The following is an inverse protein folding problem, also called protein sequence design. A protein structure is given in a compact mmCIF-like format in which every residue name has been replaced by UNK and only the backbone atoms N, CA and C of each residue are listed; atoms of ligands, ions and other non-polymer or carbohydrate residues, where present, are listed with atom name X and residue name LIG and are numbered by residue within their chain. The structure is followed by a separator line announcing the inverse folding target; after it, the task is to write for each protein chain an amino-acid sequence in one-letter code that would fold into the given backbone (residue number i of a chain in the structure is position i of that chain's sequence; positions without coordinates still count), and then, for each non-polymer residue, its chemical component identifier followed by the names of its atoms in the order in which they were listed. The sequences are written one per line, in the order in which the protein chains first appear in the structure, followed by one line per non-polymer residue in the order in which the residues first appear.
data_IF_485240537632
#
_entry.id   IF_485240537632
#
_cell.length_a   1.000
_cell.length_b   1.000
_cell.length_c   1.000
_cell.angle_alpha   90.00
_cell.angle_beta   90.00
_cell.angle_gamma   90.00
#
_symmetry.space_group_name_H-M   'P 1'
#
loop_
_entity.id
_entity.type
_entity.pdbx_description
1 polymer ?
#
# COMPACT_ATOMS: atom_id res chain seq x y z
N UNK A 1 -0.02 6.40 37.96
CA UNK A 1 0.76 5.18 38.57
C UNK A 1 0.53 4.78 40.36
N UNK A 2 -0.05 3.69 40.78
CA UNK A 2 0.21 3.46 42.42
C UNK A 2 1.36 3.41 42.51
N UNK A 3 1.49 3.86 43.67
CA UNK A 3 3.11 3.87 45.09
C UNK A 3 3.11 2.59 45.46
N UNK A 4 4.06 2.01 46.08
CA UNK A 4 4.08 0.14 46.53
C UNK A 4 3.45 0.50 47.67
N UNK A 5 2.73 1.29 48.58
CA UNK A 5 2.12 1.10 49.28
C UNK A 5 0.54 0.85 49.10
N UNK A 6 0.24 1.77 48.21
CA UNK A 6 -1.09 2.29 46.98
C UNK A 6 -1.39 0.48 46.18
N UNK A 7 -0.15 0.41 45.37
CA UNK A 7 -0.62 -1.20 44.87
C UNK A 7 -0.83 -2.04 45.71
N UNK A 8 -0.14 -2.26 47.09
CA UNK A 8 0.20 -3.34 48.02
C UNK A 8 -1.27 -3.04 48.55
N UNK A 9 -2.29 -1.75 48.70
CA UNK A 9 -3.16 -2.05 48.98
C UNK A 9 -4.40 -2.81 47.84
N UNK A 10 -4.37 -1.93 46.82
CA UNK A 10 -5.00 -2.55 45.52
C UNK A 10 -4.93 -3.95 45.00
N UNK A 11 -3.69 -4.59 45.43
CA UNK A 11 -3.42 -6.41 45.03
C UNK A 11 -4.23 -7.23 46.11
N UNK A 12 -4.04 -6.58 47.55
CA UNK A 12 -4.51 -6.95 49.27
C UNK A 12 -5.96 -6.97 48.95
N UNK A 13 -6.69 -5.96 48.06
CA UNK A 13 -8.31 -5.76 47.93
C UNK A 13 -8.78 -6.92 47.35
N UNK A 14 -9.35 -7.87 48.36
CA UNK A 14 -9.75 -9.42 47.33
C UNK A 14 -10.08 -8.94 45.74
N UNK A 15 -10.19 -9.67 44.94
CA UNK A 15 -10.45 -9.47 43.33
C UNK A 15 -10.40 -8.35 42.41
N UNK A 16 -10.00 -7.56 43.46
CA UNK A 16 -9.20 -6.03 42.89
C UNK A 16 -9.04 -6.28 41.52
N UNK A 17 -7.46 -6.44 41.43
CA UNK A 17 -6.51 -7.01 40.68
C UNK A 17 -6.38 -8.17 40.48
N UNK A 18 -5.80 -9.21 41.04
CA UNK A 18 -5.52 -10.69 41.48
C UNK A 18 -6.79 -11.73 42.23
N UNK A 19 -7.05 -12.34 41.73
CA UNK A 19 -7.97 -13.57 42.48
C UNK A 19 -7.70 -13.76 43.65
N UNK A 20 -7.70 -14.05 44.50
CA UNK A 20 -7.18 -14.41 46.12
C UNK A 20 -6.65 -15.74 46.16
N UNK A 21 -5.24 -15.65 46.92
CA UNK A 21 -4.62 -16.63 46.64
C UNK A 21 -3.29 -17.00 45.61
N UNK A 22 -4.10 -16.51 44.02
CA UNK A 22 -3.07 -15.76 43.10
C UNK A 22 -2.46 -15.47 43.09
N UNK A 23 -1.73 -14.62 43.95
CA UNK A 23 -0.51 -13.60 43.66
C UNK A 23 0.03 -13.76 45.76
N UNK A 24 1.42 -13.15 45.56
CA UNK A 24 2.33 -13.16 46.70
C UNK A 24 2.75 -11.90 47.36
N UNK A 25 2.88 -11.43 48.50
CA UNK A 25 3.74 -10.14 48.52
C UNK A 25 5.01 -10.15 48.65
N UNK A 26 5.59 -11.04 48.40
CA UNK A 26 7.02 -10.80 48.02
C UNK A 26 7.48 -10.36 46.77
N UNK A 27 6.49 -11.06 46.11
CA UNK A 27 6.81 -10.40 44.54
C UNK A 27 6.62 -8.78 44.11
N UNK A 28 6.23 -8.15 45.32
CA UNK A 28 5.80 -6.76 45.31
C UNK A 28 6.79 -5.63 45.49
N UNK A 29 7.73 -5.40 44.33
CA UNK A 29 8.56 -4.07 43.93
C UNK A 29 8.99 -2.91 43.89
N UNK A 30 8.94 -2.37 44.84
CA UNK A 30 8.55 -0.27 44.56
C UNK A 30 7.46 -0.48 44.22
N UNK A 31 7.09 0.19 43.31
CA UNK A 31 5.64 0.46 42.43
C UNK A 31 5.27 -0.57 41.24
N UNK A 32 5.56 -1.84 41.69
CA UNK A 32 4.63 -3.02 40.56
C UNK A 32 5.17 -4.08 40.74
N UNK A 33 4.84 -5.05 40.66
CA UNK A 33 4.16 -6.29 40.88
C UNK A 33 5.36 -7.22 39.67
N UNK A 34 6.36 -8.38 40.44
CA UNK A 34 6.69 -9.53 39.40
C UNK A 34 5.74 -10.34 39.15
N UNK A 35 5.23 -10.50 37.74
CA UNK A 35 4.61 -11.45 37.34
C UNK A 35 5.38 -12.84 37.12
N UNK A 36 4.55 -14.22 37.54
CA UNK A 36 5.55 -15.20 37.01
C UNK A 36 5.40 -16.29 36.66
N UNK A 37 6.04 -17.01 35.49
CA UNK A 37 5.50 -18.04 34.60
C UNK A 37 4.88 -19.17 35.42
N UNK A 38 3.95 -19.40 34.74
CA UNK A 38 3.33 -20.83 34.54
C UNK A 38 3.73 -22.03 33.99
N UNK A 39 3.16 -23.05 34.00
CA UNK A 39 3.41 -24.02 33.29
C UNK A 39 2.85 -25.30 32.79
N UNK A 40 1.76 -24.08 32.45
CA UNK A 40 0.40 -23.97 31.39
C UNK A 40 -0.02 -23.19 30.68
N UNK A 41 -0.68 -23.40 29.76
CA UNK A 41 -1.33 -22.46 28.34
C UNK A 41 -0.36 -21.91 28.06
N UNK A 42 0.74 -22.74 27.36
CA UNK A 42 1.99 -22.24 26.67
C UNK A 42 2.17 -22.80 25.49
N UNK A 43 2.72 -22.27 24.15
CA UNK A 43 2.71 -22.41 22.83
C UNK A 43 3.99 -22.07 23.14
N UNK A 44 5.13 -23.10 23.01
CA UNK A 44 6.77 -23.38 23.11
C UNK A 44 7.26 -23.79 21.89
N UNK A 45 8.53 -23.36 21.58
CA UNK A 45 9.48 -24.37 20.66
C UNK A 45 9.72 -25.99 21.11
N UNK A 46 9.50 -26.79 20.21
CA UNK A 46 9.79 -28.30 20.72
C UNK A 46 11.25 -28.61 20.95
N UNK A 47 11.81 -28.03 20.38
CA UNK A 47 13.47 -28.24 21.22
C UNK A 47 14.30 -26.07 20.78
N UNK A 48 14.93 -25.99 21.65
CA UNK A 48 15.75 -24.58 21.30
C UNK A 48 16.04 -24.79 19.43
N UNK A 49 15.69 -23.44 18.52
CA UNK A 49 15.96 -22.97 17.70
C UNK A 49 15.18 -23.90 16.25
N UNK A 50 14.24 -25.05 16.94
CA UNK A 50 13.25 -25.50 16.33
C UNK A 50 12.49 -24.82 15.54
N UNK A 51 11.77 -25.21 14.24
CA UNK A 51 10.44 -24.54 13.54
C UNK A 51 9.82 -25.26 14.20
N UNK A 52 9.08 -26.07 15.10
CA UNK A 52 8.01 -26.69 15.49
C UNK A 52 7.73 -26.05 16.94
N UNK A 53 6.24 -26.23 16.47
CA UNK A 53 6.41 -25.81 18.14
C UNK A 53 5.09 -26.96 19.25
N UNK A 54 5.25 -27.22 20.23
CA UNK A 54 4.35 -27.90 21.47
C UNK A 54 3.55 -26.57 22.34
N UNK A 55 2.19 -27.14 22.09
CA UNK A 55 1.18 -26.52 22.68
C UNK A 55 0.96 -27.27 23.99
N UNK A 56 0.91 -26.87 25.33
CA UNK A 56 0.97 -27.15 26.60
C UNK A 56 -0.76 -26.71 26.88
N UNK A 57 -1.75 -27.75 26.94
CA UNK A 57 -2.78 -26.81 27.70
C UNK A 57 -3.05 -27.22 28.85
N UNK A 58 -4.54 -26.70 29.53
CA UNK A 58 -4.36 -26.43 30.98
C UNK A 58 -4.69 -28.31 31.30
N UNK A 59 -4.39 -28.88 32.19
CA UNK A 59 -4.27 -30.10 32.84
C UNK A 59 -3.33 -31.14 32.04
N UNK A 60 -2.52 -30.58 31.09
CA UNK A 60 -1.21 -31.65 30.24
C UNK A 60 -0.56 -31.54 31.49
N UNK A 61 0.80 -32.79 31.19
CA UNK A 61 1.70 -32.49 32.37
C UNK A 61 2.45 -31.49 32.12
N UNK A 62 2.76 -30.58 33.53
CA UNK A 62 3.52 -29.10 33.46
C UNK A 62 5.13 -29.19 32.46
N UNK A 63 5.01 -28.63 31.62
CA UNK A 63 6.69 -27.97 31.63
C UNK A 63 7.47 -27.45 32.82
N UNK A 64 8.52 -28.55 33.25
CA UNK A 64 9.42 -27.71 34.61
C UNK A 64 10.01 -26.66 33.76
N UNK A 65 10.41 -26.45 32.60
CA UNK A 65 11.72 -26.02 32.15
C UNK A 65 11.51 -25.83 30.98
N UNK A 66 11.67 -25.01 29.83
CA UNK A 66 11.74 -24.51 28.36
C UNK A 66 12.67 -23.59 27.92
N UNK A 67 13.18 -23.86 27.04
CA UNK A 67 14.79 -23.02 26.46
C UNK A 67 14.32 -22.34 24.74
N UNK A 68 14.32 -20.99 24.93
CA UNK A 68 14.66 -20.23 24.11
C UNK A 68 15.50 -19.97 23.13
N UNK A 69 16.10 -20.27 21.90
CA UNK A 69 17.25 -20.08 21.47
C UNK A 69 17.01 -18.97 20.55
N UNK A 70 18.26 -17.78 20.13
CA UNK A 70 18.13 -16.72 19.33
C UNK A 70 17.04 -16.65 18.29
N UNK A 71 15.91 -16.36 18.47
CA UNK A 71 15.01 -16.11 17.16
C UNK A 71 13.62 -16.81 17.30
N UNK A 72 13.87 -17.89 18.54
CA UNK A 72 12.42 -18.28 19.16
C UNK A 72 11.49 -17.47 19.88
N UNK A 73 10.23 -17.66 19.98
CA UNK A 73 9.34 -16.93 20.63
C UNK A 73 8.36 -18.13 21.27
N UNK A 74 7.85 -17.55 22.24
CA UNK A 74 6.57 -18.49 22.86
C UNK A 74 5.60 -17.48 23.12
N UNK A 75 4.46 -18.14 23.58
CA UNK A 75 3.11 -17.48 24.25
C UNK A 75 3.41 -18.28 25.57
N UNK A 76 3.48 -17.72 26.44
CA UNK A 76 3.33 -17.64 27.63
C UNK A 76 2.76 -17.22 28.36
N UNK A 77 1.87 -17.88 29.54
CA UNK A 77 1.15 -17.43 30.28
C UNK A 77 1.51 -17.09 31.94
N UNK A 78 0.81 -16.58 33.04
CA UNK A 78 0.82 -16.06 34.21
C UNK A 78 0.67 -17.12 35.11
N UNK A 79 1.42 -17.32 36.65
CA UNK A 79 0.51 -18.13 37.59
C UNK A 79 -0.21 -17.00 38.39
N UNK A 80 -0.31 -15.43 38.19
CA UNK A 80 -1.29 -14.99 38.67
C UNK A 80 -2.64 -14.66 37.77
N UNK A 81 -3.82 -15.09 38.82
CA UNK A 81 -4.67 -14.98 38.04
C UNK A 81 -5.78 -13.77 38.64
N UNK A 82 -6.35 -12.91 37.36
CA UNK A 82 -6.52 -11.84 37.43
C UNK A 82 -8.35 -11.06 37.27
N UNK A 83 -8.05 -10.13 37.98
CA UNK A 83 -9.19 -10.12 37.95
C UNK A 83 -9.24 -8.15 38.45
N UNK A 84 -9.82 -7.66 37.38
CA UNK A 84 -8.81 -6.49 37.31
C UNK A 84 -10.14 -5.42 37.38
N UNK A 85 -10.49 -4.43 38.18
CA UNK A 85 -11.79 -3.63 38.30
C UNK A 85 -11.50 -2.18 37.28
N UNK A 86 -12.67 -2.11 36.88
CA UNK A 86 -12.89 -1.14 36.17
C UNK A 86 -12.05 0.72 36.43
N UNK A 87 -11.78 0.76 37.34
CA UNK A 87 -10.63 1.71 37.76
C UNK A 87 -9.65 1.76 38.07
N UNK A 88 -9.18 0.42 37.46
CA UNK A 88 -7.76 0.00 37.40
C UNK A 88 -7.01 -0.34 35.78
N UNK A 89 -6.23 -0.04 35.24
CA UNK A 89 -5.59 -0.95 33.56
C UNK A 89 -4.31 -1.37 34.61
N UNK A 90 -3.52 -2.16 33.80
CA UNK A 90 -1.89 -2.31 34.03
C UNK A 90 -1.28 -2.53 32.61
N UNK A 91 0.35 -2.34 32.91
CA UNK A 91 1.03 -1.96 31.94
C UNK A 91 2.24 -3.00 32.37
N UNK A 92 2.68 -3.96 31.42
CA UNK A 92 3.18 -5.41 31.56
C UNK A 92 4.27 -4.54 30.67
N UNK A 93 5.34 -4.76 31.63
CA UNK A 93 6.82 -4.34 31.08
C UNK A 93 7.97 -5.58 31.19
N UNK A 94 8.97 -5.36 30.47
CA UNK A 94 10.14 -6.29 30.51
C UNK A 94 11.06 -6.17 32.01
N UNK A 95 11.32 -7.67 32.60
CA UNK A 95 12.55 -7.42 34.04
C UNK A 95 14.00 -7.10 33.41
N UNK A 96 14.75 -6.12 33.64
CA UNK A 96 15.94 -6.28 33.26
C UNK A 96 16.85 -7.01 32.81
N UNK A 97 16.91 -8.10 33.96
CA UNK A 97 17.41 -9.31 34.00
C UNK A 97 17.09 -10.41 32.60
N UNK A 98 16.28 -9.87 32.11
CA UNK A 98 15.57 -10.94 30.91
C UNK A 98 15.78 -10.15 29.76
N UNK A 99 15.28 -8.49 29.90
CA UNK A 99 16.44 -7.81 28.56
C UNK A 99 17.64 -7.76 28.69
N UNK A 100 18.53 -7.56 29.17
CA UNK A 100 19.69 -7.66 28.81
C UNK A 100 20.24 -9.02 28.51
N UNK A 101 19.54 -9.85 28.62
CA UNK A 101 19.56 -11.53 27.97
C UNK A 101 18.85 -11.38 26.38
N UNK A 102 18.23 -10.29 25.68
CA UNK A 102 17.62 -9.83 24.64
C UNK A 102 16.21 -10.86 25.05
N UNK A 103 15.68 -10.96 26.22
CA UNK A 103 14.34 -11.45 26.00
C UNK A 103 13.60 -10.07 26.08
N UNK A 104 12.33 -10.19 24.60
CA UNK A 104 11.45 -8.96 24.30
C UNK A 104 9.69 -9.30 24.49
N UNK A 105 8.61 -9.01 25.08
CA UNK A 105 7.82 -8.51 24.95
C UNK A 105 7.43 -8.20 24.00
N UNK A 106 6.41 -9.05 22.73
CA UNK A 106 5.98 -8.55 21.29
C UNK A 106 4.39 -7.83 21.65
N UNK A 107 3.37 -8.40 22.12
CA UNK A 107 2.55 -8.59 22.37
C UNK A 107 1.98 -8.74 24.15
N UNK A 108 0.41 -8.08 23.96
CA UNK A 108 -0.35 -8.20 25.42
C UNK A 108 0.34 -7.20 26.38
N UNK A 109 1.56 -5.95 26.03
CA UNK A 109 1.72 -5.01 27.41
C UNK A 109 1.10 -4.39 28.15
N UNK A 110 -0.19 -4.36 27.75
CA UNK A 110 -1.62 -3.56 28.94
C UNK A 110 -2.22 -4.87 28.82
N UNK A 111 -2.91 -3.93 30.22
CA UNK A 111 -4.26 -5.08 30.89
C UNK A 111 -5.53 -4.12 30.54
N UNK A 112 -6.14 -4.69 30.49
CA UNK A 112 -7.40 -3.09 30.12
C UNK A 112 -8.49 -3.86 31.55
N UNK A 113 -8.82 -2.61 31.57
CA UNK A 113 -9.69 -2.43 33.04
C UNK A 113 -10.89 -3.75 32.74
N UNK A 114 -11.56 -4.15 33.89
CA UNK A 114 -12.63 -5.55 33.69
C UNK A 114 -11.78 -6.61 33.24
N UNK A 115 -10.50 -6.78 32.94
CA UNK A 115 -10.32 -7.74 32.83
C UNK A 115 -10.04 -9.06 33.67
N UNK A 116 -10.77 -10.48 33.07
CA UNK A 116 -11.05 -11.31 34.27
C UNK A 116 -12.14 -11.60 34.88
N UNK A 117 -13.34 -10.18 34.76
CA UNK A 117 -14.89 -10.29 34.78
C UNK A 117 -15.49 -10.62 33.84
N UNK A 118 -16.56 -11.03 34.16
CA UNK A 118 -18.32 -11.37 33.02
C UNK A 118 -19.15 -10.92 34.13
N UNK A 119 -20.11 -10.68 33.01
CA UNK A 119 -20.92 -10.18 33.42
C UNK A 119 -22.41 -11.25 33.72
N UNK A 120 -23.00 -11.62 34.61
CA UNK A 120 -23.83 -12.48 35.17
C UNK A 120 -24.88 -11.96 35.83
N UNK A 121 -26.32 -11.95 35.24
CA UNK A 121 -27.68 -11.76 36.12
C UNK A 121 -27.23 -10.35 35.76
N UNK A 122 -26.43 -9.61 35.17
CA UNK A 122 -26.29 -7.92 35.07
C UNK A 122 -25.15 -7.32 35.90
N UNK A 123 -24.95 -8.53 36.96
CA UNK A 123 -23.69 -8.16 38.28
C UNK A 123 -22.02 -8.33 37.28
N UNK A 124 -21.20 -7.51 37.33
CA UNK A 124 -20.00 -7.85 37.08
C UNK A 124 -19.45 -8.54 38.12
N UNK A 125 -18.73 -9.79 37.87
CA UNK A 125 -18.01 -11.01 38.71
C UNK A 125 -16.65 -11.51 38.07
N UNK A 126 -15.92 -11.50 38.99
CA UNK A 126 -14.53 -12.20 38.51
C UNK A 126 -15.21 -13.50 37.58
N UNK A 127 -14.80 -13.54 36.97
CA UNK A 127 -14.58 -14.97 35.87
C UNK A 127 -14.64 -16.18 36.92
N UNK A 128 -15.43 -17.47 36.78
CA UNK A 128 -15.61 -18.36 37.93
C UNK A 128 -14.71 -19.08 37.63
N UNK A 129 -14.33 -20.13 38.33
CA UNK A 129 -12.99 -21.21 38.41
C UNK A 129 -11.87 -20.57 39.28
N UNK A 130 -10.57 -20.81 39.10
CA UNK A 130 -9.66 -20.50 39.00
C UNK A 130 -9.01 -18.41 39.12
N UNK A 131 -10.30 -18.39 38.27
CA UNK A 131 -9.92 -16.83 37.35
C UNK A 131 -8.79 -16.87 36.22
N UNK A 132 -8.47 -15.73 35.63
CA UNK A 132 -7.94 -15.91 34.47
C UNK A 132 -6.52 -15.22 34.59
N UNK A 133 -5.73 -16.30 34.23
CA UNK A 133 -4.05 -15.62 33.42
C UNK A 133 -3.48 -14.70 32.52
N UNK A 134 -2.81 -13.99 32.52
CA UNK A 134 -2.16 -13.44 31.58
C UNK A 134 -1.81 -13.48 30.28
N UNK A 135 -2.43 -13.46 29.34
CA UNK A 135 -1.31 -14.05 27.94
C UNK A 135 -0.33 -12.95 27.86
N UNK A 136 0.75 -13.43 26.85
CA UNK A 136 1.71 -12.81 25.84
C UNK A 136 3.04 -13.15 25.23
N UNK A 137 2.93 -13.03 24.59
CA UNK A 137 4.46 -13.16 23.60
C UNK A 137 5.37 -12.52 24.04
N UNK A 138 6.08 -13.85 24.26
CA UNK A 138 8.09 -12.94 24.47
C UNK A 138 8.91 -13.61 23.33
N UNK A 139 9.89 -12.89 23.19
CA UNK A 139 11.21 -13.83 21.63
C UNK A 139 12.61 -13.27 22.19
N UNK A 140 13.16 -14.18 22.23
CA UNK A 140 14.82 -14.10 22.33
C UNK A 140 15.30 -13.71 20.89
N UNK A 141 15.61 -12.44 20.94
CA UNK A 141 16.45 -11.47 20.00
C UNK A 141 18.01 -11.47 20.40
N UNK A 142 18.56 -11.81 21.52
CA UNK A 142 19.74 -12.22 22.20
C UNK A 142 20.55 -13.06 21.38
N UNK A 143 21.87 -13.14 21.64
CA UNK A 143 23.12 -13.98 21.27
C UNK A 143 23.18 -15.10 21.57
N UNK A 144 22.57 -15.79 23.28
CA UNK A 144 22.30 -16.80 23.41
C UNK A 144 21.20 -17.19 23.82
N UNK A 145 20.83 -18.52 24.11
CA UNK A 145 19.59 -19.09 24.25
C UNK A 145 19.29 -18.86 26.02
N UNK A 146 17.77 -18.45 26.09
CA UNK A 146 17.36 -18.20 27.85
C UNK A 146 16.37 -19.54 27.80
N UNK A 147 16.85 -19.94 29.17
CA UNK A 147 15.45 -20.89 29.51
C UNK A 147 15.13 -20.38 30.88
N UNK A 148 13.70 -21.00 30.61
CA UNK A 148 13.16 -20.48 32.25
C UNK A 148 12.51 -21.22 32.89
N UNK A 149 12.20 -21.38 33.72
CA UNK A 149 10.99 -22.34 34.71
C UNK A 149 10.21 -21.60 35.24
N UNK A 150 8.96 -22.71 35.05
CA UNK A 150 7.87 -22.25 36.42
C UNK A 150 8.46 -21.53 37.67
N UNK A 151 7.55 -20.60 38.01
CA UNK A 151 7.76 -19.72 39.37
C UNK A 151 8.58 -18.51 38.99
N UNK A 152 9.58 -18.64 37.49
CA UNK A 152 10.39 -17.33 37.22
C UNK A 152 9.92 -16.28 36.90
N UNK A 153 10.28 -14.93 37.81
CA UNK A 153 9.47 -13.74 37.36
C UNK A 153 9.79 -13.43 35.86
N UNK A 154 8.90 -13.09 35.53
CA UNK A 154 9.54 -13.04 33.53
C UNK A 154 9.25 -11.79 33.11
N UNK A 155 8.33 -10.98 33.88
CA UNK A 155 7.37 -9.47 33.66
C UNK A 155 7.27 -8.70 34.72
N UNK A 156 7.29 -7.52 34.58
CA UNK A 156 6.86 -6.63 35.52
C UNK A 156 6.08 -5.83 35.05
N UNK A 157 4.70 -5.95 35.99
CA UNK A 157 3.36 -5.25 36.26
C UNK A 157 3.28 -3.67 36.90
N UNK A 158 3.11 -2.93 36.16
CA UNK A 158 2.67 -1.24 36.95
C UNK A 158 0.92 -1.49 36.52
N UNK A 159 0.48 -0.64 37.72
CA UNK A 159 -0.89 -1.39 38.08
C UNK A 159 -1.44 0.87 37.91
N UNK A 160 -2.17 0.90 37.03
CA UNK A 160 -2.93 2.98 36.98
C UNK A 160 -3.99 2.63 37.89
N UNK A 161 -4.11 3.49 38.50
CA UNK A 161 -5.79 4.00 38.77
C UNK A 161 -6.02 5.19 37.72
N UNK A 162 -7.43 4.51 36.90
CA UNK A 162 -8.24 5.38 35.85
C UNK A 162 -9.30 5.77 36.46
N UNK A 163 -9.75 6.68 35.83
CA UNK A 163 -11.05 7.28 35.87
C UNK A 163 -12.51 6.39 35.55
N UNK A 164 -13.50 5.32 36.05
CA UNK A 164 -14.51 4.65 35.94
C UNK A 164 -14.73 5.10 34.46
N UNK A 165 -14.76 4.56 32.93
CA UNK A 165 -15.94 4.92 31.73
C UNK A 165 -17.54 4.80 32.81
N UNK A 166 -17.57 5.96 32.03
CA UNK A 166 -19.39 6.43 32.57
C UNK A 166 -20.44 4.88 31.63
N UNK A 167 -19.79 4.23 30.77
CA UNK A 167 -20.50 2.91 30.65
C UNK A 167 -19.14 1.63 30.85
N UNK A 168 -19.58 0.79 31.45
CA UNK A 168 -19.02 -0.49 30.98
C UNK A 168 -19.12 -1.73 30.76
N UNK A 169 -18.38 -0.98 29.91
CA UNK A 169 -18.52 -2.61 28.60
C UNK A 169 -17.06 -3.68 29.25
N UNK A 170 -17.18 -4.62 29.21
CA UNK A 170 -16.28 -5.92 29.61
C UNK A 170 -15.34 -6.21 27.90
N UNK A 171 -14.47 -6.47 27.91
CA UNK A 171 -13.49 -6.68 27.08
C UNK A 171 -13.37 -8.30 27.03
N UNK A 172 -14.10 -8.87 25.84
CA UNK A 172 -14.15 -9.99 25.49
C UNK A 172 -12.47 -10.70 25.46
N UNK A 173 -12.49 -11.30 26.38
CA UNK A 173 -10.81 -12.08 26.56
C UNK A 173 -11.48 -13.22 25.17
N UNK A 174 -10.39 -13.78 23.86
CA UNK A 174 -10.63 -13.89 23.44
C UNK A 174 -9.93 -15.44 23.28
N UNK A 175 -9.18 -15.45 24.72
CA UNK A 175 -8.95 -16.90 25.16
C UNK A 175 -7.89 -17.69 24.51
N UNK A 176 -7.12 -18.45 25.28
CA UNK A 176 -5.88 -19.37 24.91
C UNK A 176 -5.89 -19.71 23.24
N UNK A 177 -7.11 -20.43 23.19
CA UNK A 177 -7.09 -21.41 22.07
C UNK A 177 -7.20 -20.36 21.01
N UNK A 178 -8.22 -18.92 20.71
CA UNK A 178 -7.68 -18.02 19.94
C UNK A 178 -6.66 -17.27 19.48
N UNK A 179 -6.02 -17.28 20.84
CA UNK A 179 -4.20 -16.42 20.77
C UNK A 179 -3.75 -17.64 20.03
N UNK A 180 -3.23 -18.72 20.27
CA UNK A 180 -2.85 -19.99 20.07
C UNK A 180 -3.08 -19.90 18.40
N UNK A 181 -4.59 -20.61 18.09
CA UNK A 181 -4.95 -20.62 16.51
C UNK A 181 -4.23 -19.46 15.73
N UNK A 182 -4.44 -17.90 16.19
CA UNK A 182 -4.31 -17.17 15.07
C UNK A 182 -3.06 -16.92 14.85
N UNK A 183 -2.05 -16.93 15.94
CA UNK A 183 -0.91 -16.55 15.95
C UNK A 183 0.41 -17.40 15.86
N UNK A 184 -0.13 -18.53 15.96
CA UNK A 184 1.38 -19.83 15.83
C UNK A 184 0.24 -21.36 15.43
N UNK A 185 -0.77 -20.86 14.38
CA UNK A 185 -1.14 -21.75 13.12
C UNK A 185 -0.41 -21.76 11.68
N UNK A 186 0.99 -22.34 11.73
CA UNK A 186 1.11 -22.47 10.29
C UNK A 186 0.16 -23.27 9.57
N UNK A 187 0.18 -22.81 8.72
CA UNK A 187 -0.93 -23.04 7.88
C UNK A 187 -0.98 -24.61 7.42
N UNK A 188 -1.51 -25.42 7.87
CA UNK A 188 -1.56 -27.21 7.41
C UNK A 188 -1.34 -27.50 5.93
N UNK A 189 -2.10 -26.36 5.26
CA UNK A 189 -2.29 -26.79 3.84
C UNK A 189 -1.16 -25.97 3.37
N UNK A 190 -0.42 -24.66 3.57
CA UNK A 190 0.56 -24.35 3.20
C UNK A 190 0.33 -22.88 2.40
N UNK A 191 -1.00 -22.54 2.54
CA UNK A 191 -2.02 -21.54 2.64
C UNK A 191 -2.28 -20.68 3.02
N UNK A 192 -2.13 -20.75 4.18
CA UNK A 192 -2.67 -20.01 5.46
C UNK A 192 -1.63 -18.49 5.55
N UNK A 193 -2.69 -17.42 5.10
CA UNK A 193 -2.20 -16.51 4.95
C UNK A 193 -3.26 -15.97 6.36
N UNK A 194 -2.31 -15.86 7.89
CA UNK A 194 -3.55 -15.52 8.76
C UNK A 194 -2.34 -15.33 9.95
N UNK A 195 -1.04 -16.15 10.11
CA UNK A 195 -0.27 -16.58 11.35
C UNK A 195 0.85 -15.05 11.05
N UNK A 196 0.71 -15.14 12.60
CA UNK A 196 1.98 -13.65 12.58
C UNK A 196 3.51 -14.51 11.58
N UNK A 197 3.46 -13.98 10.46
CA UNK A 197 5.08 -14.67 9.33
C UNK A 197 6.44 -14.73 9.85
N UNK A 198 6.29 -15.80 11.21
CA UNK A 198 7.71 -15.69 11.86
C UNK A 198 8.45 -16.20 10.82
N UNK A 199 9.26 -15.25 10.34
CA UNK A 199 10.51 -16.41 9.68
C UNK A 199 11.13 -16.99 10.73
N UNK A 200 11.77 -18.69 10.28
CA UNK A 200 12.26 -18.98 11.42
C UNK A 200 13.90 -18.85 11.73
N UNK A 201 14.40 -18.27 10.83
CA UNK A 201 15.93 -17.53 10.40
C UNK A 201 15.60 -16.19 9.50
N UNK A 202 16.84 -15.48 10.01
CA UNK A 202 16.78 -14.37 8.71
C UNK A 202 17.19 -15.28 7.72
N UNK A 203 17.71 -16.14 7.33
CA UNK A 203 17.92 -17.23 5.83
C UNK A 203 16.54 -17.38 5.27
N UNK A 204 15.54 -17.73 6.58
CA UNK A 204 14.18 -18.14 5.47
C UNK A 204 13.69 -16.88 4.85
N UNK A 205 13.90 -15.36 5.93
CA UNK A 205 13.26 -14.04 5.77
C UNK A 205 14.25 -13.60 4.54
N UNK A 206 14.81 -14.05 3.87
CA UNK A 206 15.90 -14.26 3.14
C UNK A 206 15.75 -15.08 1.65
N UNK A 207 15.33 -15.68 1.75
CA UNK A 207 14.78 -17.06 0.93
C UNK A 207 13.35 -16.51 0.58
N UNK A 208 12.60 -15.93 1.57
CA UNK A 208 11.07 -15.83 1.10
C UNK A 208 11.33 -14.27 0.38
N UNK A 209 12.23 -13.38 1.16
CA UNK A 209 12.42 -12.29 0.11
C UNK A 209 13.01 -12.43 -0.98
N UNK A 210 14.00 -13.44 -1.66
CA UNK A 210 14.79 -13.31 -2.97
C UNK A 210 13.00 -14.27 -3.27
N UNK A 211 12.49 -15.22 -3.29
CA UNK A 211 11.25 -16.14 -3.89
C UNK A 211 10.48 -14.94 -4.35
N UNK A 212 10.23 -14.16 -3.47
CA UNK A 212 9.24 -12.82 -3.40
C UNK A 212 9.69 -11.66 -5.00
N UNK A 213 11.03 -11.72 -4.77
CA UNK A 213 11.67 -10.71 -5.52
C UNK A 213 11.83 -11.45 -6.84
N UNK A 214 12.30 -12.51 -7.00
CA UNK A 214 12.46 -13.27 -8.38
C UNK A 214 10.25 -13.34 -9.13
N UNK A 215 9.73 -13.41 -8.12
CA UNK A 215 8.04 -13.40 -8.31
C UNK A 215 8.13 -12.02 -9.10
N UNK A 216 8.52 -10.69 -8.51
CA UNK A 216 8.30 -9.38 -8.89
C UNK A 216 9.00 -9.27 -10.38
N UNK A 217 10.43 -9.74 -9.82
CA UNK A 217 11.19 -9.43 -11.45
C UNK A 217 10.22 -10.08 -12.64
N UNK A 218 9.62 -11.71 -12.53
CA UNK A 218 8.67 -11.67 -13.61
C UNK A 218 7.45 -11.44 -13.78
N UNK A 219 6.82 -10.23 -12.63
CA UNK A 219 5.99 -9.72 -12.95
C UNK A 219 6.34 -8.32 -14.27
N UNK A 220 7.33 -7.71 -13.72
CA UNK A 220 8.06 -6.94 -13.86
C UNK A 220 8.36 -7.16 -15.77
N UNK A 221 9.41 -7.99 -16.08
CA UNK A 221 9.23 -8.85 -17.42
C UNK A 221 7.99 -8.42 -17.94
N UNK A 222 6.90 -9.26 -17.33
CA UNK A 222 6.10 -9.38 -17.81
C UNK A 222 4.89 -7.99 -18.28
N UNK A 223 5.35 -7.28 -17.62
CA UNK A 223 4.61 -5.78 -17.78
C UNK A 223 5.61 -4.96 -18.82
N UNK A 224 6.72 -5.03 -18.92
CA UNK A 224 7.49 -4.59 -19.95
C UNK A 224 7.26 -4.85 -21.14
N UNK A 225 6.78 -6.44 -21.36
CA UNK A 225 6.51 -7.04 -22.55
C UNK A 225 5.21 -6.17 -22.87
N UNK A 226 4.45 -6.26 -22.18
CA UNK A 226 3.23 -5.58 -22.37
C UNK A 226 3.33 -3.88 -23.00
N UNK A 227 4.03 -2.96 -21.95
CA UNK A 227 4.19 -1.62 -22.75
C UNK A 227 5.17 -1.87 -24.09
N UNK A 228 5.68 -2.53 -24.51
CA UNK A 228 6.56 -3.08 -25.45
C UNK A 228 5.26 -3.25 -26.87
N UNK A 229 4.56 -4.36 -26.33
CA UNK A 229 3.62 -4.44 -27.32
C UNK A 229 2.37 -2.83 -27.32
N UNK A 230 1.96 -2.04 -26.68
CA UNK A 230 1.33 -1.15 -26.48
C UNK A 230 1.68 -0.09 -27.12
N UNK A 231 3.34 0.10 -27.00
CA UNK A 231 4.06 1.24 -27.92
C UNK A 231 4.03 0.83 -29.32
N UNK A 232 4.45 -0.31 -29.44
CA UNK A 232 4.50 -0.79 -30.88
C UNK A 232 2.56 -1.11 -31.68
N UNK A 233 1.70 -0.77 -30.68
CA UNK A 233 0.60 -0.66 -31.73
C UNK A 233 0.60 0.84 -31.52
N UNK A 234 0.40 1.71 -30.34
CA UNK A 234 0.59 3.50 -30.62
C UNK A 234 1.56 4.07 -32.12
N UNK A 235 2.32 3.06 -32.09
CA UNK A 235 3.57 3.48 -32.97
C UNK A 235 2.73 3.33 -34.67
N UNK A 236 1.87 2.06 -34.48
CA UNK A 236 1.06 1.73 -35.55
C UNK A 236 0.48 2.97 -35.88
N UNK A 237 -0.75 3.18 -34.65
CA UNK A 237 -2.02 4.38 -35.08
C UNK A 237 -1.34 5.31 -34.85
N UNK A 238 -0.31 5.89 -34.55
CA UNK A 238 0.54 7.13 -35.11
C UNK A 238 1.12 7.12 -36.87
N UNK A 239 1.22 6.55 -37.31
CA UNK A 239 1.74 5.98 -38.69
C UNK A 239 0.62 5.77 -39.32
N UNK A 240 -0.59 5.53 -39.01
CA UNK A 240 -1.53 5.41 -39.98
C UNK A 240 -2.21 6.61 -39.74
N UNK A 241 -2.17 7.73 -38.96
CA UNK A 241 -3.00 8.82 -38.76
C UNK A 241 -1.94 9.59 -39.54
N UNK A 242 -1.05 9.33 -39.51
CA UNK A 242 0.04 10.44 -40.58
C UNK A 242 -0.17 10.23 -41.79
N UNK A 243 -0.28 8.73 -41.86
CA UNK A 243 -0.71 8.50 -43.85
C UNK A 243 -1.82 9.24 -44.24
N UNK A 244 -3.28 9.45 -42.71
CA UNK A 244 -4.23 10.14 -43.64
C UNK A 244 -3.98 11.69 -43.52
N UNK A 245 -3.80 12.32 -42.22
CA UNK A 245 -3.12 13.69 -42.71
C UNK A 245 -2.38 13.59 -44.15
N UNK A 246 -1.61 13.19 -44.10
CA UNK A 246 -0.64 13.45 -45.24
C UNK A 246 -1.59 13.20 -46.73
N UNK A 247 -2.63 12.33 -46.59
CA UNK A 247 -3.65 12.30 -47.86
C UNK A 247 -4.44 13.67 -47.81
N UNK A 248 -5.10 13.82 -46.49
CA UNK A 248 -6.11 15.31 -46.51
C UNK A 248 -5.55 16.77 -46.99
N UNK A 249 -4.25 16.31 -46.35
CA UNK A 249 -3.01 17.58 -46.69
C UNK A 249 -2.76 17.33 -48.28
N UNK A 250 -2.98 16.69 -49.02
CA UNK A 250 -2.96 16.83 -50.37
C UNK A 250 -4.26 17.21 -50.95
N UNK A 251 -5.10 16.61 -50.50
CA UNK A 251 -6.11 17.00 -51.10
C UNK A 251 -6.70 18.50 -50.94
N UNK A 252 -6.01 19.09 -49.75
CA UNK A 252 -6.08 20.68 -49.65
C UNK A 252 -6.09 21.62 -50.48
N UNK A 253 -4.38 20.94 -50.47
CA UNK A 253 -3.75 21.68 -51.40
C UNK A 253 -4.27 21.61 -53.02
N UNK A 254 -5.03 20.39 -53.37
CA UNK A 254 -5.57 20.73 -54.69
C UNK A 254 -6.87 21.45 -54.88
N UNK A 255 -7.66 21.62 -53.53
CA UNK A 255 -8.61 22.50 -53.41
C UNK A 255 -8.39 23.79 -53.27
N UNK A 256 -6.92 24.11 -52.85
CA UNK A 256 -6.80 25.52 -52.83
C UNK A 256 -6.17 26.08 -54.28
N UNK A 257 -5.62 25.21 -54.84
CA UNK A 257 -5.27 25.68 -56.02
C UNK A 257 -6.22 25.51 -57.31
N UNK A 258 -7.40 24.85 -56.82
CA UNK A 258 -8.73 24.95 -57.93
C UNK A 258 -9.45 26.21 -57.51
N UNK A 259 -9.45 26.70 -55.87
CA UNK A 259 -9.91 27.78 -55.59
C UNK A 259 -8.82 28.80 -56.21
N UNK A 260 -7.70 29.13 -56.01
CA UNK A 260 -6.81 30.12 -57.51
C UNK A 260 -7.28 30.12 -58.58
N UNK A 261 -7.21 29.00 -59.08
CA UNK A 261 -7.53 28.54 -60.60
C UNK A 261 -8.95 29.40 -61.13
N UNK A 262 -9.75 29.38 -60.45
CA UNK A 262 -11.31 29.57 -60.22
C UNK A 262 -11.21 31.17 -60.42
N UNK A 263 -10.46 31.80 -59.31
CA UNK A 263 -10.28 33.09 -59.24
C UNK A 263 -9.66 33.84 -60.40
N UNK A 264 -8.74 33.04 -60.39
CA UNK A 264 -7.75 33.68 -61.65
C UNK A 264 -8.79 34.33 -63.29
N UNK A 265 -9.36 32.94 -63.34
CA UNK A 265 -10.24 32.77 -65.15
C UNK A 265 -11.60 33.62 -64.66
N UNK A 266 -12.33 34.01 -63.21
CA UNK A 266 -12.94 35.09 -63.06
C UNK A 266 -12.68 36.42 -63.37
N UNK A 267 -11.20 36.36 -62.75
CA UNK A 267 -10.82 38.33 -63.09
C UNK A 267 -10.87 38.36 -64.40
N UNK A 268 -10.55 37.56 -64.96
CA UNK A 268 -10.34 37.24 -66.64
C UNK A 268 -11.51 37.16 -67.46
N UNK A 269 -12.42 36.85 -67.31
CA UNK A 269 -13.44 37.18 -67.49
C UNK A 269 -14.24 38.88 -67.20
N UNK A 270 -14.12 38.90 -66.60
CA UNK A 270 -14.35 40.85 -65.49
C UNK A 270 -13.53 41.47 -66.64
N UNK A 271 -12.01 41.24 -66.74
CA UNK A 271 -11.49 42.18 -67.60
C UNK A 271 -11.56 42.23 -68.96
N UNK A 272 -11.69 40.77 -70.02
CA UNK A 272 -12.49 40.66 -71.01
C UNK A 272 -13.42 41.44 -71.08
N UNK A 273 -14.60 41.57 -71.04
CA UNK A 273 -15.92 42.14 -70.74
C UNK A 273 -16.22 43.84 -70.48
N UNK A 274 -15.19 43.95 -69.56
CA UNK A 274 -14.61 45.53 -69.49
C UNK A 274 -14.11 46.10 -70.85
N UNK A 275 -13.30 45.35 -71.82
CA UNK A 275 -12.04 45.43 -72.32
C UNK A 275 -13.22 45.44 -73.95
N UNK A 276 -14.15 44.47 -73.90
CA UNK A 276 -15.39 44.94 -75.07
C UNK A 276 -16.34 45.63 -74.58
N UNK A 277 -16.97 46.18 -73.34
CA UNK A 277 -17.71 47.49 -73.49
C UNK A 277 -16.93 48.34 -73.40
N UNK A 278 -15.34 48.76 -72.99
CA UNK A 278 -14.96 49.46 -73.75
C UNK A 278 -14.92 50.04 -75.20
N UNK A 279 -14.43 49.09 -75.82
CA UNK A 279 -14.30 49.11 -77.09
C UNK A 279 -15.69 49.21 -77.95
N UNK A 280 -16.80 49.03 -77.48
CA UNK A 280 -18.21 49.39 -77.87
C UNK A 280 -18.27 50.79 -77.62
N UNK A 281 -18.37 51.72 -76.80
CA UNK A 281 -18.42 53.14 -76.32
C UNK A 281 -17.56 54.41 -77.24
N UNK A 282 -16.51 54.11 -78.14
CA UNK A 282 -15.97 54.46 -79.04
C UNK A 282 -16.37 55.44 -80.18
N UNK A 283 -16.56 56.99 -80.34
CA UNK A 283 -17.26 57.31 -81.63
C UNK A 283 -16.28 57.17 -83.02
N UNK A 284 -17.05 56.08 -84.13
CA UNK A 284 -16.67 55.75 -85.61
C UNK A 284 -15.47 56.72 -85.75
N UNK A 285 -15.31 57.78 -85.56
CA UNK A 285 -13.92 58.32 -86.58
C UNK A 285 -12.66 58.03 -86.01
N UNK A 286 -12.03 57.76 -84.68
CA UNK A 286 -10.90 57.57 -84.98
C UNK A 286 -10.32 56.39 -85.48
N UNK A 287 -10.48 55.50 -86.25
CA UNK A 287 -10.48 54.35 -87.24
C UNK A 287 -8.58 53.51 -86.64
N UNK A 288 -7.80 54.59 -86.65
CA UNK A 288 -6.22 54.39 -87.01
C UNK A 288 -5.93 53.97 -85.27
N UNK A 289 -5.90 54.94 -84.43
CA UNK A 289 -5.83 55.13 -83.29
C UNK A 289 -6.42 53.86 -82.60
N UNK A 290 -7.26 53.53 -82.66
CA UNK A 290 -8.43 52.16 -82.18
C UNK A 290 -7.47 50.98 -82.59
N UNK A 291 -7.23 50.71 -83.80
CA UNK A 291 -6.20 49.75 -83.95
C UNK A 291 -4.64 49.59 -82.94
N UNK A 292 -4.39 50.44 -82.92
CA UNK A 292 -3.17 50.63 -81.90
C UNK A 292 -3.49 50.33 -80.79
N UNK A 293 -4.69 50.72 -79.87
CA UNK A 293 -4.58 51.06 -78.66
C UNK A 293 -5.16 49.80 -78.36
N UNK A 294 -6.06 48.83 -79.10
CA UNK A 294 -6.78 47.07 -79.15
C UNK A 294 -5.43 46.46 -79.16
N UNK A 295 -4.18 46.59 -80.39
CA UNK A 295 -3.45 45.82 -80.38
C UNK A 295 -2.22 45.96 -79.19
N UNK A 296 -1.91 47.11 -78.57
CA UNK A 296 -1.76 47.80 -77.15
C UNK A 296 -2.16 46.55 -76.21
N UNK A 297 -3.14 46.59 -75.94
CA UNK A 297 -4.26 45.73 -74.75
C UNK A 297 -4.00 44.55 -75.08
N UNK A 298 -4.17 43.97 -76.41
CA UNK A 298 -4.16 42.07 -76.50
C UNK A 298 -2.00 42.12 -76.45
N UNK A 299 -1.38 42.76 -76.50
CA UNK A 299 -0.34 42.53 -76.50
C UNK A 299 0.16 42.65 -74.95
N UNK A 300 -0.14 43.39 -74.42
CA UNK A 300 -0.12 43.34 -72.76
C UNK A 300 -1.17 42.34 -72.37
N UNK A 301 -1.97 42.19 -72.59
CA UNK A 301 -2.95 40.96 -71.76
C UNK A 301 -2.33 39.84 -72.65
N UNK A 302 -1.26 39.55 -73.69
CA UNK A 302 -1.41 38.12 -74.21
C UNK A 302 0.44 38.03 -72.94
N UNK A 303 0.89 39.16 -72.89
CA UNK A 303 2.41 39.34 -72.18
C UNK A 303 1.86 38.96 -70.75
N UNK A 304 0.71 39.71 -70.47
CA UNK A 304 0.16 39.40 -68.57
C UNK A 304 -0.23 37.68 -68.02
N UNK A 305 -0.82 37.11 -69.08
CA UNK A 305 -1.18 35.46 -69.36
C UNK A 305 0.20 35.26 -69.52
N UNK A 306 1.24 34.95 -70.52
CA UNK A 306 2.23 34.57 -70.51
C UNK A 306 3.06 34.51 -69.08
N UNK A 307 3.49 35.53 -68.51
CA UNK A 307 3.54 36.02 -67.36
C UNK A 307 3.05 35.03 -65.85
N UNK A 308 1.91 35.39 -65.48
CA UNK A 308 0.60 34.73 -65.08
C UNK A 308 0.97 32.92 -65.10
N UNK A 309 1.03 32.61 -66.16
CA UNK A 309 1.19 31.43 -66.38
C UNK A 309 2.93 30.48 -66.25
N UNK A 310 3.86 31.53 -66.63
CA UNK A 310 5.33 30.66 -65.91
C UNK A 310 5.49 31.12 -64.46
N UNK A 311 4.28 32.15 -63.86
CA UNK A 311 4.58 32.09 -62.57
C UNK A 311 3.99 30.99 -62.00
N UNK A 312 2.81 30.82 -62.22
CA UNK A 312 2.19 29.41 -61.41
C UNK A 312 3.05 27.91 -62.03
N UNK A 313 3.74 28.38 -62.94
CA UNK A 313 4.61 26.68 -63.37
C UNK A 313 5.39 26.85 -62.58
N UNK A 314 6.60 27.84 -62.29
CA UNK A 314 7.58 28.39 -61.13
C UNK A 314 7.10 27.84 -60.13
N UNK A 315 5.68 28.50 -59.52
CA UNK A 315 5.61 27.70 -58.08
C UNK A 315 5.35 26.31 -58.06
N UNK A 316 4.76 25.62 -59.74
CA UNK A 316 4.18 24.39 -59.26
C UNK A 316 5.57 23.35 -59.17
N UNK A 317 6.74 23.72 -60.12
CA UNK A 317 7.75 23.19 -59.88
C UNK A 317 8.50 23.10 -58.98
N UNK A 318 8.45 24.64 -58.07
CA UNK A 318 9.04 24.85 -56.63
C UNK A 318 8.07 23.82 -55.84
N UNK A 319 7.13 23.64 -55.51
CA UNK A 319 6.42 22.70 -54.38
C UNK A 319 6.82 21.25 -55.05
N UNK A 320 6.91 20.92 -55.72
CA UNK A 320 7.87 19.48 -56.61
C UNK A 320 8.70 19.09 -56.01
N UNK A 321 9.60 20.31 -55.88
CA UNK A 321 10.90 20.07 -55.83
C UNK A 321 11.20 20.40 -53.98
N UNK A 322 9.97 20.97 -53.79
CA UNK A 322 10.55 20.84 -51.86
C UNK A 322 10.07 19.09 -51.37
N UNK A 323 9.22 18.58 -52.12
CA UNK A 323 8.61 17.25 -51.81
C UNK A 323 9.90 15.77 -52.44
N UNK A 324 10.73 16.08 -52.54
CA UNK A 324 12.07 15.18 -52.93
C UNK A 324 13.04 15.80 -52.12
#
# INVERSE_FOLDING_TARGET
MLSGASLLRAISTPDRVFREGSWSPGHVLGAGYDLRLADDLLVIPTEPGASGYKTVDAGTPPVGEFTLAPGDSALISTIERFSMDFDVAAVIGPKFRWSARGLLILQGTTVHPGYGREKVDGHWRPVGGEGEPLYFVIANVGPGPITMRKGDPIAYLQVIGIEPPQQRTAVSNVGFEFLRDRLFRTGVDGTGQGGLAYFRSVKDLERAVDAESARRDRDWEQLRRQVDAEVAEVKRQVTEAQTTIDRVNNTSNMIVVFGIYLIAVTMLGVVLTTLVNLIGDLPEKLSQDRLVLVTGLVTVYAVSTVVATAVVSFFARSAIRRRS
#
